data_IF_846001231827
#
_entry.id   IF_846001231827
#
_cell.length_a   1.000
_cell.length_b   1.000
_cell.length_c   1.000
_cell.angle_alpha   90.00
_cell.angle_beta   90.00
_cell.angle_gamma   90.00
#
_symmetry.space_group_name_H-M   'P 1'
#
loop_
_entity.id
_entity.type
_entity.pdbx_description
1 polymer ?
#
# COMPACT_ATOMS: atom_id res chain seq x y z
N UNK A 1 13.49 -6.16 15.30
CA UNK A 1 12.14 -5.39 15.14
C UNK A 1 11.24 -5.71 13.22
N UNK A 2 10.35 -6.37 12.80
CA UNK A 2 10.20 -6.49 11.47
C UNK A 2 10.42 -5.22 10.97
N UNK A 3 11.06 -5.45 9.41
CA UNK A 3 11.74 -4.18 8.45
C UNK A 3 9.91 -3.60 8.04
N UNK A 4 10.32 -2.46 8.30
CA UNK A 4 8.60 -1.47 7.87
C UNK A 4 9.53 -0.61 7.23
N UNK A 5 8.31 -0.59 5.79
CA UNK A 5 8.43 0.29 5.08
C UNK A 5 6.97 1.61 5.34
N UNK A 6 7.33 2.75 5.31
CA UNK A 6 6.63 4.30 5.85
C UNK A 6 5.99 4.56 4.60
N UNK A 7 4.85 4.83 4.54
CA UNK A 7 3.59 5.41 3.36
C UNK A 7 3.11 6.62 3.60
N UNK A 8 3.27 7.39 2.34
CA UNK A 8 2.55 8.42 2.55
C UNK A 8 1.91 8.65 0.80
N UNK A 9 0.43 9.31 1.04
CA UNK A 9 -0.05 9.28 -0.50
C UNK A 9 -0.26 11.14 -0.71
N UNK A 10 0.55 11.19 -1.81
CA UNK A 10 -0.38 13.30 -2.14
C UNK A 10 -1.19 12.81 -2.85
N UNK A 11 -2.32 13.01 -2.72
CA UNK A 11 -3.81 13.23 -3.48
C UNK A 11 -4.11 14.59 -3.79
N UNK A 12 -4.65 14.32 -4.68
CA UNK A 12 -5.19 16.06 -5.58
C UNK A 12 -6.31 15.42 -6.47
N UNK A 13 -7.59 16.44 -6.40
CA UNK A 13 -8.41 16.46 -7.01
C UNK A 13 -8.87 16.24 -8.15
N UNK A 14 -9.66 15.40 -9.01
CA UNK A 14 -9.85 15.36 -10.59
C UNK A 14 -10.24 16.59 -10.61
N UNK A 15 -9.85 16.54 -11.84
CA UNK A 15 -10.56 17.41 -13.68
C UNK A 15 -12.26 17.43 -12.88
N UNK A 16 -13.04 18.32 -12.65
CA UNK A 16 -14.01 18.39 -12.18
C UNK A 16 -15.26 18.34 -13.64
N UNK A 17 -15.87 17.48 -13.48
CA UNK A 17 -17.16 17.01 -14.63
C UNK A 17 -18.34 17.31 -14.34
N UNK A 18 -19.09 17.65 -15.25
CA UNK A 18 -21.10 17.54 -14.57
C UNK A 18 -21.18 16.41 -13.52
N UNK A 19 -20.95 15.24 -13.96
CA UNK A 19 -20.93 14.36 -12.99
C UNK A 19 -20.62 14.34 -11.84
N UNK A 20 -19.15 14.33 -11.71
CA UNK A 20 -18.21 14.55 -10.88
C UNK A 20 -18.70 15.13 -9.10
N UNK A 21 -19.18 16.47 -10.11
CA UNK A 21 -19.54 17.64 -9.21
C UNK A 21 -20.76 17.01 -8.54
N UNK A 22 -21.81 16.52 -9.42
CA UNK A 22 -23.39 16.66 -8.94
C UNK A 22 -23.39 15.41 -8.01
N UNK A 23 -22.37 14.07 -8.03
CA UNK A 23 -22.50 13.20 -6.95
C UNK A 23 -21.19 14.02 -5.65
N UNK A 24 -20.51 14.80 -5.64
CA UNK A 24 -20.14 15.87 -4.68
C UNK A 24 -21.15 16.62 -4.45
N UNK A 25 -22.02 17.03 -4.68
CA UNK A 25 -23.28 17.99 -3.91
C UNK A 25 -23.87 17.14 -3.30
N UNK A 26 -24.68 15.44 -4.09
CA UNK A 26 -25.86 15.10 -3.57
C UNK A 26 -24.86 13.98 -2.25
N UNK A 27 -23.28 14.08 -1.89
CA UNK A 27 -22.64 13.74 -0.63
C UNK A 27 -22.48 14.63 0.36
N UNK A 28 -22.83 16.18 -0.09
CA UNK A 28 -22.12 17.06 0.81
C UNK A 28 -23.04 17.83 1.33
N UNK A 29 -24.37 18.20 0.58
CA UNK A 29 -25.32 19.16 0.43
C UNK A 29 -25.72 19.61 2.11
N UNK A 30 -26.04 18.37 2.62
CA UNK A 30 -26.46 18.40 4.24
C UNK A 30 -25.14 18.93 4.79
N UNK A 31 -23.70 18.97 4.78
CA UNK A 31 -23.13 18.75 5.82
C UNK A 31 -21.71 20.60 5.24
N UNK A 32 -22.10 20.75 4.33
CA UNK A 32 -21.18 21.53 3.39
C UNK A 32 -21.99 23.07 3.23
N UNK A 33 -21.19 24.17 2.68
CA UNK A 33 -21.52 25.22 1.72
C UNK A 33 -21.00 25.11 0.57
N UNK A 34 -21.83 24.89 -0.45
CA UNK A 34 -21.33 24.47 -1.90
C UNK A 34 -21.95 25.70 -2.85
N UNK A 35 -21.83 27.00 -1.99
CA UNK A 35 -22.21 28.50 -3.40
C UNK A 35 -21.35 27.95 -4.33
N UNK A 36 -19.86 27.80 -3.63
CA UNK A 36 -18.98 28.01 -5.37
C UNK A 36 -18.62 26.27 -5.15
N UNK A 37 -19.46 25.38 -5.95
CA UNK A 37 -19.49 23.80 -5.99
C UNK A 37 -17.91 23.46 -6.30
N UNK A 38 -17.75 24.49 -7.67
CA UNK A 38 -16.32 23.94 -8.56
C UNK A 38 -15.29 24.14 -7.27
N UNK A 39 -15.01 25.44 -7.08
CA UNK A 39 -14.02 25.75 -6.22
C UNK A 39 -14.00 24.83 -4.86
N UNK A 40 -15.28 24.47 -4.02
CA UNK A 40 -15.09 23.67 -2.74
C UNK A 40 -14.64 22.41 -3.58
N UNK A 41 -15.27 22.07 -4.61
CA UNK A 41 -14.34 20.44 -4.53
C UNK A 41 -12.99 20.69 -5.11
N UNK A 42 -12.72 21.32 -5.79
CA UNK A 42 -10.91 21.52 -5.99
C UNK A 42 -10.24 22.05 -5.07
N UNK A 43 -11.08 22.49 -3.81
CA UNK A 43 -9.82 22.76 -2.27
C UNK A 43 -9.98 21.28 -1.18
N UNK A 44 -11.38 20.51 -1.41
CA UNK A 44 -11.44 19.63 -0.53
C UNK A 44 -11.57 18.53 -0.68
N UNK A 45 -11.66 18.06 -2.10
CA UNK A 45 -12.50 16.78 -2.49
C UNK A 45 -11.69 15.48 -2.35
N UNK A 46 -9.81 16.35 -2.44
CA UNK A 46 -8.74 15.33 -2.36
C UNK A 46 -8.15 14.44 -1.27
N UNK A 47 -9.35 14.16 -0.55
CA UNK A 47 -8.85 13.13 0.89
C UNK A 47 -9.93 11.78 0.16
N UNK A 48 -10.84 12.21 -0.46
CA UNK A 48 -11.66 11.17 -1.31
C UNK A 48 -11.50 10.66 -2.36
N UNK A 49 -11.30 8.99 -2.40
CA UNK A 49 -10.85 8.42 -3.41
C UNK A 49 -11.80 8.41 -4.64
N UNK A 50 -13.11 8.75 -4.46
CA UNK A 50 -14.24 8.86 -5.36
C UNK A 50 -13.85 9.96 -6.40
N UNK A 51 -13.56 11.10 -5.75
CA UNK A 51 -13.47 12.49 -6.35
C UNK A 51 -11.85 12.91 -6.69
N UNK A 52 -10.82 12.68 -5.90
CA UNK A 52 -9.30 12.89 -5.50
C UNK A 52 -8.97 11.77 -6.38
N UNK A 53 -7.73 11.84 -6.96
CA UNK A 53 -6.61 10.75 -7.66
C UNK A 53 -4.99 10.93 -6.94
N UNK A 54 -4.31 10.10 -6.62
CA UNK A 54 -2.97 9.99 -6.38
C UNK A 54 -2.36 10.29 -7.53
N UNK A 55 -1.45 11.51 -6.81
CA UNK A 55 -0.45 12.66 -7.72
C UNK A 55 0.78 11.52 -7.90
N UNK A 56 0.94 11.39 -6.07
CA UNK A 56 2.57 10.97 -6.18
C UNK A 56 2.60 10.08 -5.28
N UNK A 57 3.24 8.95 -4.72
CA UNK A 57 3.46 7.85 -3.54
C UNK A 57 4.46 8.03 -2.97
N UNK A 58 5.04 8.41 -1.58
CA UNK A 58 6.04 8.38 -0.93
C UNK A 58 6.66 7.52 -0.01
N UNK A 59 7.58 6.97 -0.54
CA UNK A 59 8.08 5.39 0.42
C UNK A 59 9.49 6.09 1.45
N UNK A 60 9.27 5.44 2.52
CA UNK A 60 10.54 5.75 3.21
C UNK A 60 10.92 3.69 4.27
N UNK A 61 12.58 4.55 4.23
CA UNK A 61 12.49 2.72 5.00
C UNK A 61 13.81 3.21 5.77
N UNK A 62 14.48 2.25 6.73
CA UNK A 62 15.44 2.85 7.20
C UNK A 62 16.75 1.88 7.57
N UNK A 63 17.87 1.85 6.63
CA UNK A 63 18.57 1.33 6.62
C UNK A 63 20.28 1.70 7.20
N UNK A 64 20.64 1.01 8.17
CA UNK A 64 21.85 1.01 9.02
C UNK A 64 21.91 2.82 9.03
N UNK A 65 20.89 3.08 10.10
CA UNK A 65 20.47 4.06 10.45
C UNK A 65 20.13 5.51 9.83
N UNK A 66 20.28 5.19 8.12
CA UNK A 66 19.91 6.51 7.34
C UNK A 66 18.53 5.98 7.11
N UNK A 67 17.61 7.19 7.00
CA UNK A 67 16.45 7.41 6.21
C UNK A 67 16.40 7.26 4.79
N UNK A 68 16.07 6.48 3.58
CA UNK A 68 15.86 6.39 2.42
C UNK A 68 14.30 6.47 1.98
N UNK A 69 14.17 7.61 1.27
CA UNK A 69 12.72 8.22 0.62
C UNK A 69 12.90 8.02 -0.63
N UNK A 70 11.81 7.49 -1.24
CA UNK A 70 11.44 7.49 -2.97
C UNK A 70 10.12 7.76 -3.25
N UNK A 71 10.16 8.63 -3.99
CA UNK A 71 8.92 9.95 -4.27
C UNK A 71 8.72 8.94 -5.68
N UNK A 72 7.64 8.36 -5.84
CA UNK A 72 7.16 8.24 -7.25
C UNK A 72 6.58 8.80 -7.82
N UNK A 73 6.46 9.21 -9.33
CA UNK A 73 5.90 9.89 -10.14
C UNK A 73 5.40 9.78 -11.21
N UNK A 74 4.58 9.74 -12.08
CA UNK A 74 4.00 9.10 -13.53
C UNK A 74 2.64 9.57 -13.30
N UNK A 75 2.10 8.74 -14.47
CA UNK A 75 0.85 8.62 -14.64
C UNK A 75 0.63 7.81 -13.00
N UNK A 76 -1.28 7.94 -12.58
CA UNK A 76 -1.67 7.42 -11.48
C UNK A 76 -1.74 5.74 -11.65
N UNK A 77 -2.16 5.09 -13.19
CA UNK A 77 -1.56 4.23 -12.68
C UNK A 77 0.13 3.58 -12.76
N UNK A 78 1.14 4.09 -13.33
CA UNK A 78 2.59 3.94 -13.18
C UNK A 78 2.77 3.61 -12.45
N UNK A 79 2.51 4.59 -10.84
CA UNK A 79 2.51 5.32 -10.01
C UNK A 79 2.11 3.94 -8.60
N UNK A 80 0.68 3.55 -8.90
CA UNK A 80 0.05 2.09 -8.54
C UNK A 80 0.86 1.38 -9.15
N UNK A 81 1.08 0.72 -9.86
CA UNK A 81 1.76 -0.72 -10.41
C UNK A 81 2.80 -0.55 -9.76
N UNK A 82 4.07 0.73 -9.71
CA UNK A 82 4.95 0.45 -8.99
C UNK A 82 4.98 0.36 -7.54
N UNK A 83 4.15 1.14 -6.66
CA UNK A 83 4.35 0.80 -5.53
C UNK A 83 3.31 -0.61 -5.17
N UNK A 84 2.91 -1.32 -5.89
CA UNK A 84 2.19 -3.13 -6.15
C UNK A 84 3.58 -3.77 -6.04
N UNK A 85 4.13 -3.13 -6.99
CA UNK A 85 5.60 -4.39 -7.29
C UNK A 85 6.63 -4.06 -6.54
N UNK A 86 6.91 -3.06 -5.54
CA UNK A 86 7.72 -2.59 -4.57
C UNK A 86 7.21 -3.42 -3.22
N UNK A 87 6.16 -3.26 -2.83
CA UNK A 87 5.29 -3.92 -1.78
C UNK A 87 5.32 -5.42 -1.79
N UNK A 88 5.12 -6.17 -3.03
CA UNK A 88 5.29 -7.59 -3.14
C UNK A 88 6.74 -7.93 -3.24
N UNK A 89 7.74 -7.42 -3.49
CA UNK A 89 8.86 -7.58 -3.65
C UNK A 89 9.29 -7.59 -2.20
N UNK A 90 8.94 -6.44 -1.34
CA UNK A 90 9.02 -6.59 0.00
C UNK A 90 7.89 -6.99 0.56
N UNK A 91 7.02 -8.15 0.50
CA UNK A 91 6.52 -8.60 1.10
C UNK A 91 6.42 -9.69 2.78
N UNK A 92 7.64 -9.15 3.22
CA UNK A 92 7.75 -9.47 4.57
C UNK A 92 8.17 -8.23 5.59
N UNK A 93 8.22 -7.65 4.92
CA UNK A 93 7.80 -5.91 5.59
C UNK A 93 6.50 -5.34 5.81
N UNK A 94 6.42 -5.14 7.11
CA UNK A 94 5.15 -4.09 7.14
C UNK A 94 5.35 -2.86 6.70
N UNK A 95 3.96 -2.23 6.40
CA UNK A 95 3.55 -1.03 6.21
C UNK A 95 2.96 -0.19 6.93
N UNK A 96 3.95 0.68 7.22
CA UNK A 96 3.24 1.86 8.33
C UNK A 96 2.66 3.17 7.55
N UNK A 97 1.62 3.74 7.68
CA UNK A 97 1.23 4.87 7.62
C UNK A 97 0.49 5.91 8.52
N UNK A 98 0.50 6.73 8.45
CA UNK A 98 -0.09 7.91 9.44
C UNK A 98 -1.98 7.40 9.94
N UNK A 99 -2.52 7.12 8.79
CA UNK A 99 -4.10 6.81 8.61
C UNK A 99 -3.83 5.46 7.93
N UNK A 100 -3.97 4.21 8.38
CA UNK A 100 -4.51 3.08 7.63
C UNK A 100 -5.52 3.16 6.76
N UNK A 101 -6.88 3.78 7.83
CA UNK A 101 -8.25 3.50 6.83
C UNK A 101 -8.44 4.78 6.40
N UNK A 102 -7.54 5.70 6.28
CA UNK A 102 -7.57 6.39 4.90
C UNK A 102 -6.80 6.06 3.77
N UNK A 103 -5.46 5.56 4.04
CA UNK A 103 -4.26 5.27 2.86
C UNK A 103 -5.39 3.83 2.33
N UNK A 104 -5.67 2.55 2.96
CA UNK A 104 -5.63 1.59 2.30
C UNK A 104 -6.99 1.61 1.35
N UNK A 105 -8.28 2.08 1.95
CA UNK A 105 -9.40 2.18 1.13
C UNK A 105 -8.75 3.31 -0.27
N UNK A 106 -8.37 4.10 0.20
CA UNK A 106 -7.78 5.47 -1.15
C UNK A 106 -7.00 4.30 -2.49
N UNK A 107 -6.13 3.39 -1.89
CA UNK A 107 -5.51 2.80 -2.88
C UNK A 107 -6.15 1.41 -3.74
N UNK A 108 -7.08 1.12 -2.79
CA UNK A 108 -7.91 -0.08 -3.29
C UNK A 108 -8.92 0.76 -4.45
N UNK A 109 -9.36 1.65 -4.00
CA UNK A 109 -10.36 1.99 -5.04
C UNK A 109 -9.80 3.15 -6.14
N UNK A 110 -8.49 2.85 -6.08
CA UNK A 110 -7.64 3.80 -7.10
C UNK A 110 -7.53 2.97 -7.90
N UNK A 111 -6.81 1.59 -7.38
CA UNK A 111 -6.67 0.50 -8.10
C UNK A 111 -7.44 0.06 -9.07
N UNK A 112 -8.95 -0.05 -8.44
CA UNK A 112 -10.24 -0.67 -9.27
C UNK A 112 -10.58 0.62 -10.56
N UNK A 113 -9.85 1.91 -9.85
CA UNK A 113 -10.46 3.42 -11.22
C UNK A 113 -9.37 3.19 -12.27
N UNK A 114 -8.32 2.59 -12.09
CA UNK A 114 -7.46 2.39 -13.09
C UNK A 114 -7.08 0.83 -13.59
N UNK A 115 -8.52 0.15 -13.52
CA UNK A 115 -8.54 -1.19 -14.14
C UNK A 115 -7.11 -2.40 -13.59
N UNK A 116 -6.48 -2.06 -12.36
CA UNK A 116 -5.66 -2.56 -11.71
C UNK A 116 -6.07 -3.81 -11.10
N UNK A 117 -5.73 -5.30 -11.24
CA UNK A 117 -6.11 -6.43 -10.63
C UNK A 117 -6.32 -6.57 -8.94
N UNK A 118 -7.19 -6.74 -8.44
CA UNK A 118 -7.24 -7.31 -6.66
C UNK A 118 -5.96 -8.82 -6.57
N UNK A 119 -6.35 -9.09 -7.37
CA UNK A 119 -4.89 -10.30 -6.96
C UNK A 119 -3.23 -9.72 -7.24
N UNK A 120 -2.76 -8.93 -7.38
CA UNK A 120 -1.54 -8.29 -7.00
C UNK A 120 -1.62 -7.59 -5.94
N UNK A 121 -2.44 -7.56 -5.47
CA UNK A 121 -2.89 -6.25 -3.58
C UNK A 121 -1.63 -7.28 -3.05
N UNK A 122 -0.78 -6.15 -2.61
CA UNK A 122 0.12 -6.81 -0.90
C UNK A 122 -0.21 -7.26 -0.10
N UNK A 123 -0.24 -8.32 0.87
CA UNK A 123 -0.42 -9.08 1.96
C UNK A 123 -0.72 -7.38 2.81
N UNK A 124 0.33 -6.53 2.75
CA UNK A 124 0.28 -5.54 3.63
C UNK A 124 -0.72 -4.43 3.47
N UNK A 125 -1.23 -4.42 2.12
CA UNK A 125 -2.69 -3.70 1.76
C UNK A 125 -3.47 -4.17 1.64
N UNK A 126 -3.28 -5.75 2.08
CA UNK A 126 -5.06 -5.82 1.88
C UNK A 126 -5.99 -6.26 3.24
N UNK A 127 -6.97 -5.24 3.00
CA UNK A 127 -8.11 -5.04 4.32
C UNK A 127 -9.06 -5.59 3.85
N UNK A 128 -9.52 -6.05 2.56
CA UNK A 128 -11.22 -6.13 2.50
C UNK A 128 -11.72 -7.63 2.97
N UNK A 129 -13.09 -7.02 3.63
CA UNK A 129 -13.54 -8.30 4.61
C UNK A 129 -12.72 -8.39 6.34
N UNK A 130 -11.16 -7.10 6.41
CA UNK A 130 -11.00 -7.19 7.63
C UNK A 130 -11.45 -6.38 8.81
N UNK A 131 -11.41 -6.50 10.08
CA UNK A 131 -11.56 -5.33 10.98
C UNK A 131 -10.20 -5.01 11.24
N UNK A 132 -10.04 -3.36 11.71
CA UNK A 132 -8.38 -2.76 11.87
C UNK A 132 -7.33 -3.61 12.46
N UNK A 133 -8.03 -4.54 13.34
CA UNK A 133 -6.59 -5.19 14.44
C UNK A 133 -6.96 -6.54 13.86
N UNK A 134 -7.08 -6.81 12.83
CA UNK A 134 -6.76 -8.38 11.72
C UNK A 134 -5.59 -7.56 11.27
N UNK A 135 -5.32 -6.90 10.70
CA UNK A 135 -4.26 -6.42 9.87
C UNK A 135 -3.35 -6.56 10.16
N UNK A 136 -2.49 -7.74 9.88
CA UNK A 136 -1.17 -8.15 10.54
C UNK A 136 0.48 -7.38 9.72
N UNK A 137 0.46 -6.61 8.59
CA UNK A 137 1.21 -6.34 7.82
C UNK A 137 1.32 -4.73 7.37
N UNK A 138 -0.21 -4.36 8.34
CA UNK A 138 -0.10 -2.89 8.38
C UNK A 138 -0.01 -2.68 9.53
N UNK A 139 0.56 -1.48 9.70
CA UNK A 139 0.57 -0.44 11.05
C UNK A 139 0.26 1.12 10.80
N UNK A 140 -1.02 1.39 11.55
CA UNK A 140 -1.57 2.54 11.66
C UNK A 140 -0.93 3.14 12.49
N UNK A 141 -0.31 4.65 12.06
CA UNK A 141 0.61 4.84 13.30
C UNK A 141 -0.33 5.54 14.05
N UNK A 142 -1.09 6.52 13.92
CA UNK A 142 -2.32 7.48 14.59
C UNK A 142 -3.31 6.48 15.62
N UNK A 143 -3.14 5.46 15.24
CA UNK A 143 -4.42 4.49 15.84
C UNK A 143 -3.08 3.49 17.13
N UNK A 144 -2.03 3.03 16.90
CA UNK A 144 -1.00 3.13 17.54
C UNK A 144 -0.48 4.04 18.67
N UNK A 145 -0.60 5.80 18.48
CA UNK A 145 -0.22 6.43 19.36
C UNK A 145 -0.89 6.85 19.76
N UNK A 146 -2.23 7.10 19.25
CA UNK A 146 -3.59 7.15 19.90
C UNK A 146 -3.36 5.89 21.33
N UNK A 147 -3.69 5.01 21.13
CA UNK A 147 -3.67 3.61 22.28
C UNK A 147 -5.16 3.97 22.11
N UNK A 148 -5.81 3.84 24.05
CA UNK A 148 -7.00 4.09 24.52
C UNK A 148 -7.85 5.31 23.91
N UNK A 149 -7.18 6.37 24.31
CA UNK A 149 -7.30 7.62 23.95
C UNK A 149 -8.58 8.50 22.67
N UNK A 150 -9.79 8.95 23.21
CA UNK A 150 -10.80 9.35 22.61
C UNK A 150 -10.76 10.70 21.67
N UNK A 151 -9.48 11.28 21.55
CA UNK A 151 -9.04 12.61 20.57
C UNK A 151 -8.54 11.98 19.87
N UNK A 152 -8.65 12.48 18.76
CA UNK A 152 -7.42 11.72 17.52
C UNK A 152 -6.88 13.21 17.11
N UNK A 153 -5.89 13.01 17.17
CA UNK A 153 -4.82 13.63 16.84
C UNK A 153 -3.75 13.54 15.24
N UNK A 154 -3.17 14.63 15.15
CA UNK A 154 -1.99 15.02 13.90
C UNK A 154 -1.11 14.44 13.62
N UNK A 155 -0.56 13.82 12.52
CA UNK A 155 0.55 13.31 13.06
C UNK A 155 1.57 14.96 13.48
N UNK A 156 1.16 16.40 12.96
CA UNK A 156 2.07 17.39 13.43
C UNK A 156 1.93 17.53 14.78
N UNK A 157 0.47 17.25 15.83
CA UNK A 157 0.65 17.53 16.82
C UNK A 157 1.41 16.48 17.67
N UNK A 158 1.94 15.58 17.18
CA UNK A 158 2.52 14.29 17.88
C UNK A 158 4.30 15.12 17.62
N UNK A 159 4.18 15.43 16.52
CA UNK A 159 5.81 16.15 16.05
C UNK A 159 6.17 17.13 17.31
N UNK A 160 5.11 18.35 17.17
CA UNK A 160 4.78 19.23 18.45
C UNK A 160 5.57 18.30 19.62
N UNK A 161 4.78 18.13 20.23
CA UNK A 161 4.92 17.69 21.23
C UNK A 161 6.47 16.54 21.88
N UNK A 162 6.66 15.59 20.47
CA UNK A 162 8.00 15.65 20.45
C UNK A 162 9.75 16.09 20.24
N UNK A 163 9.11 17.46 19.90
CA UNK A 163 10.31 18.54 19.28
C UNK A 163 10.88 18.23 18.10
N UNK A 164 9.63 17.50 17.19
CA UNK A 164 10.24 17.22 15.87
C UNK A 164 9.72 18.41 15.00
N UNK A 165 10.93 19.05 14.25
CA UNK A 165 10.58 20.15 13.41
C UNK A 165 10.04 19.68 11.97
N UNK A 166 9.40 20.42 11.64
CA UNK A 166 8.73 19.75 9.98
C UNK A 166 8.60 20.77 9.16
N UNK A 167 8.51 20.56 7.88
CA UNK A 167 7.97 21.83 6.76
C UNK A 167 7.51 20.98 5.61
N UNK A 168 5.65 20.89 6.54
CA UNK A 168 4.83 19.51 5.66
C UNK A 168 3.75 20.78 5.44
N UNK A 169 3.34 20.43 4.28
CA UNK A 169 1.90 21.33 3.52
C UNK A 169 0.80 20.12 3.50
N UNK A 170 -0.59 20.60 4.14
CA UNK A 170 -1.03 19.92 4.54
C UNK A 170 -2.75 20.23 3.32
N UNK A 171 -3.87 19.62 3.43
CA UNK A 171 -5.16 20.15 3.13
C UNK A 171 -5.06 20.42 1.77
N UNK A 172 -5.97 21.94 1.72
CA UNK A 172 -5.96 22.94 0.67
C UNK A 172 -4.58 23.71 0.09
N UNK A 173 -3.64 23.60 1.04
CA UNK A 173 -2.49 24.29 0.60
C UNK A 173 -1.91 23.40 -0.25
N UNK A 174 -1.95 22.16 -0.08
CA UNK A 174 -1.52 21.13 -1.38
C UNK A 174 -1.89 21.51 -2.52
N UNK A 175 -2.93 21.56 -2.56
CA UNK A 175 -3.65 21.98 -4.29
C UNK A 175 -2.99 23.25 -4.92
N UNK A 176 -2.78 24.48 -3.67
CA UNK A 176 -3.12 25.52 -4.34
C UNK A 176 -1.15 25.70 -4.68
N UNK A 177 -0.13 24.77 -4.01
CA UNK A 177 0.96 24.62 -4.46
C UNK A 177 1.42 24.03 -5.67
N UNK A 178 0.28 23.33 -5.94
CA UNK A 178 0.54 22.32 -6.99
C UNK A 178 -0.24 22.98 -8.38
N UNK A 179 -1.32 24.20 -7.78
CA UNK A 179 -1.27 24.58 -9.42
C UNK A 179 -0.60 25.98 -9.14
N UNK A 180 0.10 26.83 -8.29
CA UNK A 180 1.33 27.80 -8.26
C UNK A 180 2.68 26.38 -8.79
N UNK A 181 2.60 25.67 -9.29
CA UNK A 181 3.66 24.97 -9.76
C UNK A 181 5.36 24.49 -8.67
N UNK A 182 4.28 25.01 -7.64
CA UNK A 182 5.80 24.50 -6.61
C UNK A 182 6.16 23.06 -6.10
N UNK A 183 5.95 22.00 -7.27
CA UNK A 183 6.51 21.05 -7.58
C UNK A 183 7.97 20.69 -6.57
N UNK A 184 8.90 21.70 -6.51
CA UNK A 184 9.76 20.68 -5.23
C UNK A 184 9.34 21.21 -3.71
N UNK A 185 8.83 21.98 -3.51
CA UNK A 185 8.42 22.47 -2.17
C UNK A 185 7.17 21.27 -1.77
N UNK A 186 7.00 20.36 -2.62
CA UNK A 186 5.75 19.27 -2.52
C UNK A 186 6.43 18.19 -2.00
N UNK A 187 7.63 17.99 -3.18
CA UNK A 187 8.70 16.93 -2.69
C UNK A 187 9.17 17.13 -1.65
N UNK A 188 10.14 18.20 -1.42
CA UNK A 188 10.37 18.66 0.25
C UNK A 188 9.64 18.01 1.10
N UNK A 189 7.96 18.38 0.84
CA UNK A 189 7.48 18.42 2.03
C UNK A 189 6.66 17.05 2.27
N UNK A 190 7.27 16.29 0.95
CA UNK A 190 6.12 14.65 1.31
C UNK A 190 8.05 14.18 1.81
N UNK A 191 9.18 14.67 1.44
CA UNK A 191 10.17 14.06 2.46
C UNK A 191 10.02 14.35 3.86
N UNK A 192 9.44 15.28 4.35
CA UNK A 192 9.35 16.17 5.99
C UNK A 192 8.33 14.96 6.57
N UNK A 193 7.27 14.72 5.49
CA UNK A 193 6.41 14.08 6.05
C UNK A 193 6.55 12.58 6.65
N UNK A 194 7.29 11.81 5.87
CA UNK A 194 8.12 10.65 5.94
C UNK A 194 8.97 10.42 7.31
N UNK A 195 10.06 11.43 7.17
CA UNK A 195 10.51 11.77 8.52
C UNK A 195 9.93 11.98 9.61
N UNK A 196 9.19 12.79 9.63
CA UNK A 196 8.42 13.12 10.50
C UNK A 196 7.57 12.02 11.08
N UNK A 197 6.73 11.08 10.20
CA UNK A 197 6.01 9.94 10.65
C UNK A 197 7.49 8.66 11.14
N UNK A 198 8.54 8.85 10.71
CA UNK A 198 9.49 7.74 10.93
C UNK A 198 9.69 8.25 12.51
N UNK A 199 10.23 9.90 12.89
CA UNK A 199 10.51 10.11 13.77
C UNK A 199 9.66 9.73 15.19
N UNK A 200 8.33 10.36 14.15
CA UNK A 200 7.31 9.70 15.58
C UNK A 200 7.14 8.92 15.89
N UNK A 201 6.88 8.15 15.39
CA UNK A 201 6.98 6.21 15.38
C UNK A 201 7.87 5.47 16.01
N UNK A 202 9.28 5.88 16.28
CA UNK A 202 10.56 5.29 16.57
C UNK A 202 10.96 6.28 18.02
N UNK A 203 9.69 7.42 18.37
CA UNK A 203 9.50 7.69 19.71
C UNK A 203 8.37 7.03 20.64
N UNK A 204 7.22 6.28 19.97
CA UNK A 204 6.68 5.56 20.35
C UNK A 204 7.05 4.47 20.49
N UNK A 205 8.02 3.49 20.02
CA UNK A 205 8.22 2.57 19.95
C UNK A 205 9.86 2.03 21.00
N UNK A 206 10.37 3.59 21.31
CA UNK A 206 11.57 3.29 22.24
C UNK A 206 13.08 3.42 20.94
N UNK A 207 12.92 3.83 19.61
CA UNK A 207 14.42 3.64 18.91
C UNK A 207 14.43 5.19 18.59
N UNK A 208 15.98 5.26 18.67
CA UNK A 208 16.49 6.69 18.44
C UNK A 208 16.09 7.09 16.87
N UNK A 209 15.60 8.99 17.24
CA UNK A 209 15.15 9.52 15.69
C UNK A 209 16.79 9.55 15.02
N UNK A 210 15.88 9.81 13.37
CA UNK A 210 16.56 9.69 12.60
C UNK A 210 16.34 11.08 11.67
N UNK A 211 17.74 11.47 11.55
CA UNK A 211 17.59 12.58 10.95
C UNK A 211 18.54 12.83 9.60
N UNK A 212 19.64 11.84 9.52
CA UNK A 212 20.10 11.81 8.15
C UNK A 212 19.24 11.18 7.06
N UNK A 213 19.18 11.42 6.04
CA UNK A 213 18.29 10.75 5.05
C UNK A 213 18.95 11.20 3.13
N UNK A 214 18.28 10.09 2.59
CA UNK A 214 18.37 9.90 1.57
C UNK A 214 17.34 10.31 0.54
N UNK A 215 17.58 10.96 -0.45
CA UNK A 215 16.54 11.19 -1.43
C UNK A 215 16.18 11.04 -2.73
N UNK A 216 15.74 10.18 -3.14
CA UNK A 216 15.29 9.57 -4.19
C UNK A 216 13.94 10.01 -4.82
N UNK A 217 14.10 10.60 -6.37
CA UNK A 217 12.99 10.55 -6.93
C UNK A 217 12.87 10.49 -8.56
N UNK A 218 11.92 8.73 -8.65
CA UNK A 218 11.69 8.35 -9.45
C UNK A 218 10.11 9.19 -9.97
N UNK A 219 10.76 9.07 -11.58
CA UNK A 219 9.68 9.28 -12.79
C UNK A 219 9.12 8.17 -13.28
N UNK A 220 8.12 8.12 -13.66
CA UNK A 220 8.02 6.90 -14.18
C UNK A 220 7.40 6.95 -15.94
N UNK A 221 7.61 5.80 -16.51
CA UNK A 221 6.92 5.81 -18.09
C UNK A 221 6.04 5.34 -17.38
N UNK A 222 4.89 5.65 -19.08
CA UNK A 222 3.50 5.17 -18.94
C UNK A 222 3.44 3.99 -18.35
N UNK A 223 4.26 3.16 -19.09
CA UNK A 223 4.10 1.01 -19.48
C UNK A 223 4.67 1.03 -18.50
N UNK A 224 4.52 1.17 -17.01
CA UNK A 224 5.30 0.37 -16.10
C UNK A 224 5.01 -1.11 -15.68
N UNK A 225 5.26 -2.01 -16.78
CA UNK A 225 4.84 -3.44 -15.97
C UNK A 225 4.32 -3.78 -14.66
N UNK A 226 3.38 -4.65 -14.72
CA UNK A 226 3.12 -5.37 -13.58
C UNK A 226 4.06 -6.41 -13.07
N UNK A 227 4.81 -6.27 -12.36
CA UNK A 227 6.11 -7.66 -12.12
C UNK A 227 5.04 -8.76 -11.44
N UNK A 228 4.88 -9.78 -12.32
CA UNK A 228 4.94 -11.32 -12.31
C UNK A 228 5.31 -11.92 -11.15
N UNK A 229 4.98 -11.80 -9.95
CA UNK A 229 5.57 -12.69 -8.81
C UNK A 229 5.59 -14.33 -9.62
N UNK A 230 7.29 -14.43 -9.26
CA UNK A 230 7.09 -16.05 -9.34
C UNK A 230 6.25 -17.08 -9.07
N UNK A 231 5.88 -18.08 -9.80
CA UNK A 231 4.39 -18.86 -9.10
C UNK A 231 4.66 -19.43 -7.37
N UNK A 232 5.99 -19.68 -7.07
CA UNK A 232 5.90 -20.00 -5.62
C UNK A 232 5.45 -18.90 -4.54
N UNK A 233 5.81 -17.83 -5.07
CA UNK A 233 6.07 -16.48 -3.98
C UNK A 233 3.96 -16.12 -4.09
N UNK A 234 3.48 -16.33 -5.45
CA UNK A 234 2.00 -16.29 -5.94
C UNK A 234 1.42 -17.17 -4.85
N UNK A 235 1.76 -18.59 -4.79
CA UNK A 235 0.96 -19.66 -3.76
C UNK A 235 1.00 -19.10 -2.30
N UNK A 236 2.57 -18.90 -2.08
CA UNK A 236 2.99 -18.25 -0.18
C UNK A 236 1.82 -17.26 0.01
N UNK A 237 2.13 -16.26 -1.07
CA UNK A 237 1.20 -14.79 -0.52
C UNK A 237 -0.34 -15.47 -0.74
N UNK A 238 -1.12 -15.57 -2.01
CA UNK A 238 -2.48 -16.42 -1.25
C UNK A 238 -3.19 -16.78 -0.16
N UNK A 239 -1.87 -17.84 -0.14
CA UNK A 239 -2.39 -18.91 0.85
C UNK A 239 -3.26 -20.32 0.75
N UNK A 240 -3.85 -20.05 -0.91
CA UNK A 240 -4.45 -21.17 -1.65
C UNK A 240 -4.19 -21.47 -2.69
N UNK A 241 -4.53 -22.58 -3.50
CA UNK A 241 -3.98 -23.48 -4.30
C UNK A 241 -5.32 -23.02 -5.60
N UNK A 242 -5.18 -22.25 -5.73
CA UNK A 242 -6.22 -22.18 -7.09
C UNK A 242 -6.16 -22.76 -8.37
N UNK A 243 -7.04 -22.86 -9.58
CA UNK A 243 -6.80 -23.17 -10.69
C UNK A 243 -6.05 -22.75 -11.17
N UNK A 244 -5.69 -21.08 -11.34
CA UNK A 244 -4.89 -20.24 -12.15
C UNK A 244 -3.92 -21.13 -11.91
N UNK A 245 -3.23 -20.91 -10.39
CA UNK A 245 -1.26 -21.53 -9.97
C UNK A 245 -1.68 -23.21 -10.60
N UNK A 246 -2.62 -23.99 -10.52
CA UNK A 246 -2.45 -25.09 -11.16
C UNK A 246 -2.04 -25.29 -12.65
N UNK A 247 -2.71 -24.33 -13.21
CA UNK A 247 -2.70 -24.04 -14.67
C UNK A 247 -1.12 -23.92 -15.54
N UNK A 248 -0.30 -22.67 -14.63
CA UNK A 248 0.82 -21.88 -14.29
C UNK A 248 1.83 -22.96 -14.01
N UNK A 249 1.30 -23.99 -13.34
CA UNK A 249 2.43 -25.42 -12.92
C UNK A 249 2.39 -26.09 -14.05
N UNK A 250 1.40 -26.40 -14.86
CA UNK A 250 1.27 -27.40 -15.96
C UNK A 250 1.60 -26.72 -17.01
N UNK A 251 1.59 -25.48 -16.86
CA UNK A 251 2.66 -24.71 -18.22
C UNK A 251 3.88 -24.88 -17.85
N UNK A 252 3.97 -24.43 -16.83
CA UNK A 252 5.97 -24.91 -16.58
C UNK A 252 6.67 -26.07 -16.39
N UNK A 253 5.73 -27.09 -16.54
CA UNK A 253 6.25 -28.54 -16.79
C UNK A 253 6.16 -29.00 -18.39
N UNK A 254 5.04 -28.37 -19.06
CA UNK A 254 4.89 -28.55 -20.41
C UNK A 254 4.36 -29.94 -20.48
N UNK A 255 4.40 -30.21 -21.74
CA UNK A 255 4.77 -31.78 -21.92
C UNK A 255 5.45 -33.40 -21.78
N UNK A 256 5.75 -32.70 -20.54
CA UNK A 256 7.17 -33.80 -19.96
C UNK A 256 6.11 -34.70 -19.28
N UNK A 257 6.37 -36.04 -19.88
CA UNK A 257 6.29 -37.28 -18.90
C UNK A 257 6.88 -37.06 -17.46
N UNK A 258 6.38 -36.53 -16.43
CA UNK A 258 7.12 -36.46 -15.19
C UNK A 258 7.64 -38.00 -14.61
N UNK A 259 8.59 -38.33 -14.07
CA UNK A 259 9.21 -39.41 -13.44
C UNK A 259 8.07 -39.40 -11.84
N UNK A 260 8.45 -40.17 -11.07
CA UNK A 260 8.01 -40.76 -9.62
C UNK A 260 8.87 -39.28 -8.81
N UNK A 261 10.06 -39.19 -9.13
CA UNK A 261 11.17 -38.92 -8.51
C UNK A 261 10.47 -37.34 -9.08
N UNK A 262 10.46 -36.81 -9.49
CA UNK A 262 9.96 -34.96 -9.69
C UNK A 262 8.76 -34.98 -9.62
N UNK A 263 7.54 -36.00 -9.42
CA UNK A 263 6.10 -35.72 -8.57
C UNK A 263 6.56 -35.49 -7.23
N UNK A 264 7.08 -36.27 -6.39
CA UNK A 264 7.51 -35.90 -5.17
C UNK A 264 8.11 -34.92 -5.01
N UNK A 265 8.97 -34.18 -5.77
CA UNK A 265 9.97 -32.76 -5.88
C UNK A 265 9.00 -32.11 -5.86
N UNK A 266 8.02 -32.07 -6.85
CA UNK A 266 6.77 -30.62 -7.11
C UNK A 266 5.78 -31.09 -5.71
N UNK A 267 5.57 -32.18 -5.41
CA UNK A 267 4.92 -32.24 -4.31
C UNK A 267 5.87 -31.40 -3.08
N UNK A 268 6.29 -32.32 -2.62
CA UNK A 268 7.55 -31.71 -0.89
C UNK A 268 7.52 -29.79 -1.68
N UNK A 269 8.22 -29.28 -2.82
CA UNK A 269 8.10 -27.96 -3.01
C UNK A 269 7.13 -27.36 -2.80
N UNK A 270 5.98 -27.59 -3.54
CA UNK A 270 4.70 -26.78 -3.22
C UNK A 270 4.15 -26.73 -1.90
N UNK A 271 4.07 -28.31 -1.06
CA UNK A 271 4.24 -28.35 0.36
C UNK A 271 4.46 -27.23 1.25
N UNK A 272 5.87 -27.26 1.21
CA UNK A 272 7.18 -26.40 1.86
C UNK A 272 6.55 -25.46 1.45
N UNK A 273 5.72 -24.89 0.36
CA UNK A 273 5.36 -22.99 0.76
C UNK A 273 3.86 -22.80 0.69
N UNK A 274 3.18 -24.07 0.74
CA UNK A 274 1.88 -23.37 0.78
C UNK A 274 1.18 -23.94 2.41
N UNK A 275 1.87 -24.72 2.92
CA UNK A 275 2.05 -24.82 4.35
C UNK A 275 2.59 -24.23 5.08
N UNK A 276 1.61 -23.26 6.00
CA UNK A 276 2.03 -22.53 7.37
C UNK A 276 2.54 -22.88 8.61
N UNK A 277 3.64 -22.30 9.37
CA UNK A 277 4.05 -22.64 10.56
C UNK A 277 2.53 -22.78 11.61
N UNK A 278 1.58 -21.68 11.52
CA UNK A 278 0.78 -21.73 12.03
C UNK A 278 -0.69 -22.39 11.59
N UNK A 279 -0.79 -23.39 10.88
CA UNK A 279 -1.53 -23.90 10.05
C UNK A 279 -2.00 -24.97 11.38
N UNK A 280 -3.51 -25.27 11.43
CA UNK A 280 -4.09 -26.37 12.37
C UNK A 280 -4.13 -27.54 11.71
N UNK A 281 -3.94 -28.74 12.23
CA UNK A 281 -3.99 -30.19 11.97
C UNK A 281 -4.61 -30.40 10.67
N UNK A 282 -6.03 -30.17 10.81
CA UNK A 282 -6.93 -30.03 9.91
C UNK A 282 -6.67 -29.44 8.15
N UNK A 283 -6.08 -28.08 8.72
CA UNK A 283 -6.33 -27.25 7.82
C UNK A 283 -4.61 -27.99 6.72
N UNK A 284 -3.94 -28.18 7.39
CA UNK A 284 -2.33 -28.96 6.96
C UNK A 284 -2.85 -30.32 6.10
N UNK A 285 -3.74 -31.05 6.73
CA UNK A 285 -3.84 -32.65 5.58
C UNK A 285 -4.96 -31.98 4.65
N UNK A 286 -6.46 -30.85 4.96
CA UNK A 286 -6.28 -30.65 3.82
C UNK A 286 -5.54 -30.01 2.29
N UNK A 287 -4.60 -29.02 2.50
CA UNK A 287 -3.44 -28.85 1.55
C UNK A 287 -2.60 -29.75 1.25
N UNK A 288 -2.38 -30.57 2.27
CA UNK A 288 -1.49 -31.97 1.57
C UNK A 288 -2.41 -33.00 0.69
N UNK A 289 -3.85 -32.80 0.94
CA UNK A 289 -4.95 -33.49 -0.12
C UNK A 289 -4.79 -33.02 -1.61
N UNK A 290 -5.32 -31.61 -1.64
CA UNK A 290 -5.06 -30.71 -2.39
C UNK A 290 -3.85 -31.18 -3.67
N UNK A 291 -2.84 -30.85 -3.13
CA UNK A 291 -1.39 -30.79 -3.74
C UNK A 291 -1.00 -32.32 -4.04
N UNK A 292 -1.43 -33.16 -3.14
CA UNK A 292 -1.29 -35.08 -3.51
C UNK A 292 -2.24 -34.97 -4.92
N UNK A 293 -3.54 -34.06 -4.60
CA UNK A 293 -4.44 -34.88 -5.92
C UNK A 293 -4.18 -34.10 -7.33
N UNK A 294 -3.59 -33.20 -7.01
CA UNK A 294 -3.10 -32.30 -8.19
C UNK A 294 -1.69 -33.10 -9.46
N UNK A 295 -0.89 -33.20 -7.99
CA UNK A 295 0.50 -33.89 -8.95
C UNK A 295 0.08 -35.67 -8.87
N UNK A 296 -0.55 -35.75 -9.05
CA UNK A 296 -1.41 -37.39 -9.70
C UNK A 296 -1.87 -37.17 -10.76
N UNK A 297 -2.15 -35.99 -10.86
CA UNK A 297 -3.13 -35.76 -12.34
C UNK A 297 -2.30 -34.91 -13.32
N UNK A 298 -0.90 -34.66 -12.94
CA UNK A 298 0.23 -34.02 -13.80
C UNK A 298 0.92 -35.56 -13.94
#
# INVERSE_FOLDING_TARGET
MKETIFLKLLTLPKQPTEELLEMYKNKYEDYKDLQDLESVFLSESAANPLFGKIHSVTLGFVNNGMLRVQILKGTEESVLTELLNILNNSSSYSVATWNAAFTLPFVTTRMAANNLSMSILPPSLNHLGMRPWNLKQTISVSEYVQGIGWFKSTLLEHAYNLGIDHNIIEGEDVYKAFLAGKTQELDDSEVDYIKTLVNVYYSFTGEDKIFASEVTVKVLDEDVEVEEKPLLQKLMSLGNFTTEIQEEIKELIGKKKLSKNDKNNIESLLLSVYQQKGDKKAVKQKKEEEITNFVKEL
#
